data_IF_501114080320
#
_entry.id   IF_501114080320
#
_cell.length_a   1.000
_cell.length_b   1.000
_cell.length_c   1.000
_cell.angle_alpha   90.00
_cell.angle_beta   90.00
_cell.angle_gamma   90.00
#
_symmetry.space_group_name_H-M   'P 1'
#
loop_
_entity.id
_entity.type
_entity.pdbx_description
1 polymer ?
#
# COMPACT_ATOMS: atom_id res chain seq x y z
N UNK A 1 -2.83 16.96 -18.14
CA UNK A 1 -1.87 16.48 -17.07
C UNK A 1 -2.26 15.43 -15.91
N UNK A 2 -1.79 14.03 -16.85
CA UNK A 2 -2.56 12.99 -16.60
C UNK A 2 -1.44 12.57 -14.85
N UNK A 3 -2.44 12.17 -14.12
CA UNK A 3 -1.74 11.27 -12.62
C UNK A 3 -1.11 10.25 -13.03
N UNK A 4 0.43 10.32 -13.13
CA UNK A 4 1.13 8.76 -12.62
C UNK A 4 0.97 7.87 -12.32
N UNK A 5 -0.15 7.34 -12.64
CA UNK A 5 -0.55 5.76 -11.97
C UNK A 5 0.77 5.06 -11.27
N UNK A 6 0.67 5.31 -10.53
CA UNK A 6 1.82 4.23 -9.38
C UNK A 6 1.80 2.97 -9.94
N UNK A 7 2.31 2.60 -10.99
CA UNK A 7 2.08 0.74 -11.03
C UNK A 7 3.76 0.43 -10.54
N UNK A 8 2.58 -0.67 -9.45
CA UNK A 8 4.17 -1.10 -9.17
C UNK A 8 3.93 -2.25 -9.92
N UNK A 9 5.54 -2.36 -10.56
CA UNK A 9 5.54 -3.67 -11.59
C UNK A 9 6.32 -4.70 -10.96
N UNK A 10 5.12 -5.51 -10.30
CA UNK A 10 5.10 -6.82 -9.63
C UNK A 10 5.23 -7.78 -11.49
N UNK A 11 6.09 -7.56 -12.26
CA UNK A 11 6.15 -8.41 -13.43
C UNK A 11 7.46 -9.47 -13.14
N UNK A 12 6.87 -10.55 -12.97
CA UNK A 12 8.05 -11.62 -12.53
C UNK A 12 8.22 -12.23 -13.65
N UNK A 13 9.25 -12.67 -14.65
CA UNK A 13 9.44 -13.32 -15.40
C UNK A 13 10.64 -14.68 -15.07
N UNK A 14 10.15 -15.68 -15.17
CA UNK A 14 10.67 -16.93 -15.17
C UNK A 14 11.28 -17.59 -16.23
N UNK A 15 12.72 -17.97 -16.21
CA UNK A 15 13.11 -18.98 -16.98
C UNK A 15 13.50 -19.76 -16.49
N UNK A 16 12.94 -21.35 -17.29
CA UNK A 16 13.17 -22.85 -16.72
C UNK A 16 14.00 -23.73 -17.70
N UNK A 17 15.00 -24.20 -17.56
CA UNK A 17 15.20 -25.30 -18.86
C UNK A 17 14.32 -26.20 -18.55
N UNK A 18 14.13 -26.44 -19.86
CA UNK A 18 13.43 -28.51 -20.20
C UNK A 18 13.94 -29.19 -21.17
N UNK A 19 15.07 -29.26 -21.72
CA UNK A 19 15.91 -29.88 -22.22
C UNK A 19 17.33 -29.27 -22.26
N UNK A 20 18.14 -29.89 -22.35
CA UNK A 20 19.93 -29.71 -22.24
C UNK A 20 20.12 -30.83 -24.09
N UNK A 21 21.39 -29.90 -24.51
CA UNK A 21 21.93 -30.60 -25.39
C UNK A 21 23.13 -31.65 -25.03
N UNK A 22 23.65 -31.85 -25.78
CA UNK A 22 24.82 -33.35 -25.23
C UNK A 22 26.01 -32.48 -24.79
N UNK A 23 26.11 -30.79 -25.22
CA UNK A 23 27.01 -30.32 -24.26
C UNK A 23 26.69 -29.72 -23.00
N UNK A 24 25.63 -30.09 -22.47
CA UNK A 24 25.31 -29.31 -21.54
C UNK A 24 24.70 -28.38 -21.07
N UNK A 25 24.43 -27.60 -22.77
CA UNK A 25 23.26 -26.28 -22.54
C UNK A 25 22.28 -26.34 -22.93
N UNK A 26 21.21 -25.57 -22.59
CA UNK A 26 20.07 -25.39 -22.67
C UNK A 26 19.54 -25.85 -23.68
N UNK A 27 18.47 -26.41 -24.68
CA UNK A 27 18.51 -26.42 -26.02
C UNK A 27 16.57 -25.79 -26.12
N UNK A 28 15.97 -25.79 -24.89
CA UNK A 28 14.92 -25.66 -24.50
C UNK A 28 14.14 -25.05 -23.64
N UNK A 29 13.61 -23.67 -23.30
CA UNK A 29 13.72 -23.30 -22.36
C UNK A 29 11.23 -22.93 -22.69
N UNK A 30 11.32 -23.13 -20.82
CA UNK A 30 9.84 -22.72 -20.59
C UNK A 30 10.04 -21.13 -20.18
N UNK A 31 9.27 -20.47 -20.62
CA UNK A 31 8.69 -18.92 -20.19
C UNK A 31 7.66 -18.51 -19.40
N UNK A 32 7.86 -18.50 -18.31
CA UNK A 32 6.83 -18.04 -17.51
C UNK A 32 6.64 -16.92 -16.85
N UNK A 33 6.05 -15.96 -17.36
CA UNK A 33 5.68 -14.71 -17.76
C UNK A 33 4.41 -14.13 -16.62
N UNK A 34 4.83 -13.84 -15.40
CA UNK A 34 3.01 -12.92 -14.69
C UNK A 34 3.42 -11.44 -14.83
N UNK A 35 2.10 -10.93 -15.27
CA UNK A 35 1.52 -9.72 -14.83
C UNK A 35 0.68 -9.20 -14.06
N UNK A 36 0.72 -8.21 -13.75
CA UNK A 36 -0.80 -7.85 -12.31
C UNK A 36 -0.23 -7.84 -11.40
N UNK A 37 -0.57 -8.35 -10.47
CA UNK A 37 -0.39 -7.82 -8.60
C UNK A 37 -1.05 -6.45 -8.28
N UNK A 38 -1.88 -5.30 -8.81
CA UNK A 38 -2.31 -4.41 -8.64
C UNK A 38 -3.43 -4.47 -7.67
N UNK A 39 -3.68 -3.69 -6.79
CA UNK A 39 -4.50 -3.62 -5.55
C UNK A 39 -6.34 -3.37 -6.79
N UNK A 40 -6.78 -4.25 -5.81
CA UNK A 40 -7.82 -4.49 -6.49
C UNK A 40 -9.24 -3.42 -6.28
N UNK A 41 -10.08 -2.97 -6.40
CA UNK A 41 -11.07 -1.75 -6.25
C UNK A 41 -11.93 -2.54 -4.86
N UNK A 42 -12.24 -3.68 -4.79
CA UNK A 42 -12.73 -4.42 -4.06
C UNK A 42 -11.81 -4.59 -2.78
N UNK A 43 -10.06 -4.65 -2.55
CA UNK A 43 -9.51 -4.43 -1.56
C UNK A 43 -9.15 -3.39 -1.53
N UNK A 44 -9.15 -2.04 -1.98
CA UNK A 44 -9.41 -0.98 -1.55
C UNK A 44 -10.65 -0.45 -0.61
N UNK A 45 -11.55 -0.93 -0.98
CA UNK A 45 -12.49 -0.52 -0.52
C UNK A 45 -12.61 -1.38 1.03
N UNK A 46 -11.92 -2.35 1.15
CA UNK A 46 -11.99 -3.13 2.54
C UNK A 46 -11.03 -2.69 3.22
N UNK A 47 -9.86 -1.90 2.79
CA UNK A 47 -8.44 -1.34 3.66
C UNK A 47 -9.58 0.28 4.04
N UNK A 48 -10.02 1.02 3.28
CA UNK A 48 -10.94 2.06 3.90
C UNK A 48 -11.97 1.56 4.93
N UNK A 49 -13.06 0.73 4.81
CA UNK A 49 -13.68 0.33 5.86
C UNK A 49 -13.20 -0.15 7.03
N UNK A 50 -12.01 -0.61 6.84
CA UNK A 50 -11.15 -1.38 7.84
C UNK A 50 -10.26 0.05 8.57
N UNK A 51 -10.22 1.02 7.87
CA UNK A 51 -9.83 2.54 8.61
C UNK A 51 -10.71 2.80 9.40
N UNK A 52 -11.90 2.80 8.51
CA UNK A 52 -12.85 3.52 9.22
C UNK A 52 -13.62 3.18 10.61
N UNK A 53 -13.36 1.24 10.72
CA UNK A 53 -13.57 0.77 12.07
C UNK A 53 -12.79 0.99 13.14
N UNK A 54 -11.43 0.75 12.40
CA UNK A 54 -10.29 1.52 13.75
C UNK A 54 -10.51 2.79 14.14
N UNK A 55 -10.45 3.70 13.61
CA UNK A 55 -10.85 4.93 13.99
C UNK A 55 -12.26 4.76 15.26
N UNK A 56 -13.27 4.10 15.01
CA UNK A 56 -14.33 4.47 15.60
C UNK A 56 -13.93 3.08 16.80
N UNK A 57 -12.95 2.24 16.93
CA UNK A 57 -12.71 1.43 18.27
C UNK A 57 -12.15 2.44 19.08
N UNK A 58 -10.56 2.79 18.17
CA UNK A 58 -9.65 3.32 19.10
C UNK A 58 -9.84 4.60 19.70
N UNK A 59 -10.80 5.23 18.75
CA UNK A 59 -10.76 6.83 19.59
C UNK A 59 -12.52 6.99 19.06
N UNK A 60 -13.10 6.31 20.06
CA UNK A 60 -14.11 6.39 20.10
C UNK A 60 -14.71 7.67 20.70
N UNK A 61 -15.81 8.34 19.48
CA UNK A 61 -16.34 9.99 20.02
C UNK A 61 -17.31 9.81 21.08
N UNK A 62 -17.82 10.11 22.24
CA UNK A 62 -19.22 9.96 22.66
C UNK A 62 -19.88 11.02 22.82
N UNK A 63 -19.48 12.42 22.16
CA UNK A 63 -20.38 13.78 21.98
C UNK A 63 -20.62 14.14 20.48
N UNK A 64 -20.24 13.33 19.64
CA UNK A 64 -20.42 13.09 18.34
C UNK A 64 -19.39 14.81 17.65
N UNK A 65 -17.91 14.96 18.23
CA UNK A 65 -17.39 16.14 17.99
C UNK A 65 -16.02 15.72 17.82
N UNK A 66 -15.48 15.16 16.83
CA UNK A 66 -14.05 15.34 16.47
C UNK A 66 -13.44 13.78 16.90
N UNK A 67 -13.72 12.47 16.73
CA UNK A 67 -12.98 11.38 17.38
C UNK A 67 -11.28 11.27 17.04
N UNK A 68 -10.72 11.13 15.80
CA UNK A 68 -9.38 10.90 15.73
C UNK A 68 -8.43 12.25 15.62
N UNK A 69 -10.15 13.30 15.16
CA UNK A 69 -9.64 15.04 15.01
C UNK A 69 -9.27 15.02 16.06
N UNK A 70 -9.11 15.01 17.52
CA UNK A 70 -9.29 15.70 18.62
C UNK A 70 -7.73 15.51 19.25
N UNK A 71 -7.07 14.08 18.56
CA UNK A 71 -5.45 14.16 18.90
C UNK A 71 -5.29 15.51 18.61
N UNK A 72 -5.51 16.23 18.04
CA UNK A 72 -4.89 17.95 17.55
C UNK A 72 -4.97 18.60 18.36
N UNK A 73 -5.82 18.13 19.74
CA UNK A 73 -5.70 18.69 21.25
C UNK A 73 -4.75 18.51 22.13
N UNK A 74 -3.94 17.37 22.29
CA UNK A 74 -3.22 16.90 23.20
C UNK A 74 -2.18 16.20 23.02
N UNK A 75 -0.94 16.81 21.82
CA UNK A 75 -0.27 16.94 21.70
C UNK A 75 0.87 15.76 22.10
N UNK A 76 0.55 14.56 21.34
CA UNK A 76 0.58 12.76 22.28
C UNK A 76 0.93 12.14 21.18
N UNK A 77 0.87 12.10 19.98
CA UNK A 77 -0.05 11.77 18.83
C UNK A 77 0.98 11.65 17.42
N UNK A 78 2.14 10.98 17.52
CA UNK A 78 2.74 10.65 16.66
C UNK A 78 2.15 9.37 15.48
N UNK A 79 1.37 9.63 14.89
CA UNK A 79 0.64 8.79 13.75
C UNK A 79 1.35 7.98 12.75
N UNK A 80 2.68 7.32 13.18
CA UNK A 80 3.32 6.57 11.85
C UNK A 80 2.73 5.31 10.96
N UNK A 81 2.59 5.49 9.82
CA UNK A 81 1.84 4.69 8.92
C UNK A 81 2.83 4.41 8.31
N UNK A 82 3.10 2.83 7.64
CA UNK A 82 4.32 2.30 7.15
C UNK A 82 3.85 1.68 6.52
N UNK A 83 4.34 1.17 4.96
CA UNK A 83 4.17 0.52 3.94
C UNK A 83 6.00 -0.48 3.22
N UNK A 84 6.20 -0.92 2.46
CA UNK A 84 6.26 -1.96 1.41
C UNK A 84 7.00 -1.21 0.48
N UNK A 85 8.00 -0.88 -0.35
CA UNK A 85 8.44 -0.37 -1.19
C UNK A 85 7.10 -1.48 -2.24
N UNK A 86 6.42 -1.98 -2.61
CA UNK A 86 5.36 -2.92 -3.50
C UNK A 86 4.16 -1.70 -3.76
N UNK A 87 4.20 -1.75 -4.61
CA UNK A 87 2.83 -0.48 -5.00
C UNK A 87 1.51 -0.60 -4.34
N UNK A 88 0.94 -2.04 -4.27
CA UNK A 88 0.00 -2.60 -3.93
C UNK A 88 -0.43 -2.30 -2.38
N UNK A 89 1.15 -2.58 -1.65
CA UNK A 89 1.04 -2.71 -0.49
C UNK A 89 1.05 -0.97 0.07
N UNK A 90 1.57 -0.13 -0.55
CA UNK A 90 1.38 1.04 -0.31
C UNK A 90 0.18 1.78 -0.48
N UNK A 91 -0.80 1.46 -1.88
CA UNK A 91 -2.12 1.69 -1.96
C UNK A 91 -3.05 0.82 -1.08
N UNK A 92 -2.48 0.23 -0.69
CA UNK A 92 -3.68 -0.60 0.56
C UNK A 92 -3.34 0.21 1.79
N UNK A 93 -1.96 0.47 2.26
CA UNK A 93 -2.07 1.67 3.56
C UNK A 93 -2.40 2.88 3.23
N UNK A 94 -2.38 3.65 2.11
CA UNK A 94 -2.98 4.66 1.76
C UNK A 94 -4.38 5.14 1.83
N UNK A 95 -5.25 3.73 1.06
CA UNK A 95 -6.43 3.12 1.26
C UNK A 95 -7.03 2.91 2.91
N UNK A 96 -6.03 2.57 3.54
CA UNK A 96 -6.53 2.73 5.08
C UNK A 96 -6.59 4.11 5.88
N UNK A 97 -5.88 5.08 5.58
CA UNK A 97 -5.08 5.72 6.11
C UNK A 97 -6.32 6.92 5.86
N UNK A 98 -7.16 6.90 4.61
CA UNK A 98 -8.08 7.60 4.02
C UNK A 98 -9.28 7.28 5.03
N UNK A 99 -9.50 6.12 5.00
CA UNK A 99 -10.40 5.71 6.03
C UNK A 99 -10.58 5.92 7.78
N UNK A 100 -9.07 5.79 7.76
CA UNK A 100 -8.64 6.08 9.50
C UNK A 100 -9.10 7.56 9.42
N UNK A 101 -8.63 8.48 8.95
CA UNK A 101 -8.95 10.37 8.92
C UNK A 101 -10.01 10.64 8.22
N UNK A 102 -10.71 9.84 7.67
CA UNK A 102 -12.52 10.19 7.28
C UNK A 102 -11.92 11.83 5.97
N UNK A 103 -11.17 11.00 4.99
CA UNK A 103 -10.16 11.82 3.96
C UNK A 103 -11.45 12.06 2.94
N UNK A 104 -12.14 12.68 2.75
CA UNK A 104 -12.37 12.72 1.15
C UNK A 104 -12.17 13.12 0.15
N UNK A 105 -12.53 12.25 -1.11
CA UNK A 105 -12.00 12.16 -2.46
C UNK A 105 -11.30 11.09 -3.00
N UNK A 106 -10.95 10.66 -4.35
CA UNK A 106 -10.08 9.61 -4.74
C UNK A 106 -9.07 9.52 -3.51
N UNK A 107 -8.47 8.18 -4.07
CA UNK A 107 -7.11 8.22 -2.96
C UNK A 107 -5.76 9.01 -3.59
N UNK A 108 -5.34 10.10 -3.46
CA UNK A 108 -4.61 11.30 -3.82
C UNK A 108 -3.49 10.81 -3.49
N UNK A 109 -1.98 11.45 -4.20
CA UNK A 109 -0.87 11.16 -4.10
C UNK A 109 -0.39 11.49 -2.66
N UNK A 110 -1.36 12.87 -2.17
CA UNK A 110 -0.68 12.64 -0.65
C UNK A 110 -1.06 12.03 0.67
N UNK A 111 -1.92 11.60 0.10
CA UNK A 111 -2.36 10.09 1.29
C UNK A 111 -1.31 9.13 1.28
N UNK A 112 -1.13 9.01 -0.16
CA UNK A 112 0.88 7.66 -0.30
C UNK A 112 1.74 8.31 0.43
N UNK A 113 1.90 9.93 0.50
CA UNK A 113 3.01 10.58 1.25
C UNK A 113 2.85 10.77 2.61
N UNK A 114 1.94 9.99 3.45
CA UNK A 114 0.99 10.23 4.41
C UNK A 114 1.87 8.76 5.05
N UNK A 115 2.55 8.06 4.50
CA UNK A 115 2.75 6.26 4.78
C UNK A 115 4.22 6.12 4.28
N UNK A 116 4.88 6.43 5.54
CA UNK A 116 6.50 6.00 5.35
C UNK A 116 7.09 4.50 4.57
N UNK A 117 7.65 5.06 3.53
CA UNK A 117 8.25 3.66 3.21
C UNK A 117 9.40 3.21 4.07
N UNK A 118 9.52 2.22 4.22
CA UNK A 118 10.10 1.25 5.72
C UNK A 118 12.10 1.46 5.29
N UNK A 119 12.36 2.10 4.06
CA UNK A 119 13.71 2.60 4.00
C UNK A 119 14.24 3.60 4.39
N UNK A 120 13.34 4.85 4.47
CA UNK A 120 13.40 5.87 4.84
C UNK A 120 14.02 6.32 6.60
N UNK A 121 13.02 5.21 6.62
CA UNK A 121 13.04 5.36 8.45
C UNK A 121 13.95 4.96 8.75
N UNK A 122 15.12 3.92 8.84
CA UNK A 122 16.57 3.14 9.49
C UNK A 122 17.50 4.64 9.18
N UNK A 123 17.33 5.76 8.09
CA UNK A 123 18.36 6.65 7.97
C UNK A 123 18.29 8.16 9.08
N UNK A 124 17.36 8.01 9.60
CA UNK A 124 17.04 8.69 10.70
C UNK A 124 16.78 8.79 12.23
N UNK A 125 17.83 7.69 12.64
CA UNK A 125 17.68 7.18 13.91
C UNK A 125 19.04 7.18 14.67
#
# INVERSE_FOLDING_TARGET
MGARDIQGITRKVQLKPTAHGEDGRPTQLQLVAKWGGELTALGRRQAERLGARFRQRLYPDPTGGAGILQLHSTFRHDLKLRSSDEGRVMKTAAAFAQGLLELEGDLTPIVVSLVLIAHDALDRS
#
